data_IF_696232996560
#
_entry.id   IF_696232996560
#
_cell.length_a   1.000
_cell.length_b   1.000
_cell.length_c   1.000
_cell.angle_alpha   90.00
_cell.angle_beta   90.00
_cell.angle_gamma   90.00
#
_symmetry.space_group_name_H-M   'P 1'
#
loop_
_entity.id
_entity.type
_entity.pdbx_description
1 polymer ?
#
# COMPACT_ATOMS: atom_id res chain seq x y z
N UNK A 1 -4.82 -49.76 -31.82
CA UNK A 1 -5.11 -49.38 -30.22
C UNK A 1 -4.70 -48.42 -29.84
N UNK A 2 -4.64 -47.19 -29.46
CA UNK A 2 -4.30 -46.03 -28.80
C UNK A 2 -3.80 -46.45 -27.54
N UNK A 3 -2.17 -45.70 -27.17
CA UNK A 3 -2.11 -45.79 -26.12
C UNK A 3 -1.63 -44.35 -25.90
N UNK A 4 -2.73 -43.86 -24.96
CA UNK A 4 -2.79 -42.24 -24.96
C UNK A 4 -1.73 -41.45 -23.99
N UNK A 5 -0.78 -40.91 -24.29
CA UNK A 5 0.07 -39.67 -23.99
C UNK A 5 -0.36 -38.82 -22.95
N UNK A 6 -1.25 -38.88 -21.86
CA UNK A 6 -1.77 -37.82 -21.23
C UNK A 6 -0.30 -37.20 -20.46
N UNK A 7 0.36 -36.77 -20.42
CA UNK A 7 1.16 -35.55 -19.76
C UNK A 7 0.98 -34.33 -19.21
N UNK A 8 0.80 -34.55 -17.42
CA UNK A 8 0.21 -33.61 -16.67
C UNK A 8 0.63 -32.34 -16.79
N UNK A 9 -0.40 -31.53 -17.01
CA UNK A 9 -0.64 -29.95 -17.24
C UNK A 9 -0.15 -29.44 -15.88
N UNK A 10 1.13 -28.60 -15.77
CA UNK A 10 2.09 -27.96 -14.26
C UNK A 10 1.43 -26.69 -14.26
N UNK A 11 -0.04 -26.75 -14.06
CA UNK A 11 -0.53 -25.61 -13.29
C UNK A 11 0.56 -24.91 -12.40
N UNK A 12 0.98 -23.52 -12.78
CA UNK A 12 0.89 -22.61 -11.28
C UNK A 12 2.43 -21.92 -11.59
N UNK A 13 3.74 -21.88 -12.48
CA UNK A 13 4.31 -20.67 -12.13
C UNK A 13 3.90 -19.59 -12.55
N UNK A 14 4.22 -18.86 -11.42
CA UNK A 14 3.73 -16.94 -11.30
C UNK A 14 5.00 -16.83 -12.31
N UNK A 15 4.38 -16.04 -13.94
CA UNK A 15 4.95 -15.58 -14.36
C UNK A 15 5.91 -14.23 -12.86
N UNK A 16 7.26 -14.88 -13.67
CA UNK A 16 8.39 -13.93 -13.05
C UNK A 16 8.72 -12.82 -13.80
N UNK A 17 8.91 -11.60 -14.00
CA UNK A 17 9.35 -11.28 -14.89
C UNK A 17 10.43 -11.27 -15.50
N UNK A 18 11.02 -10.93 -16.48
CA UNK A 18 11.99 -11.46 -17.46
C UNK A 18 13.43 -10.75 -16.66
N UNK A 19 14.32 -11.00 -16.72
CA UNK A 19 15.75 -10.62 -16.90
C UNK A 19 15.82 -8.86 -17.31
N UNK A 20 15.60 -8.97 -18.36
CA UNK A 20 15.29 -7.60 -19.13
C UNK A 20 14.17 -6.62 -18.65
N UNK A 21 13.43 -7.13 -18.36
CA UNK A 21 12.49 -6.18 -17.55
C UNK A 21 12.54 -5.85 -16.07
N UNK A 22 13.27 -6.68 -15.25
CA UNK A 22 13.51 -6.56 -14.23
C UNK A 22 14.67 -5.19 -14.12
N UNK A 23 15.42 -5.21 -15.04
CA UNK A 23 16.89 -4.40 -15.32
C UNK A 23 16.16 -3.01 -15.75
N UNK A 24 14.75 -2.84 -16.99
CA UNK A 24 14.27 -1.56 -17.13
C UNK A 24 13.76 -1.28 -16.33
N UNK A 25 12.88 -1.91 -14.90
CA UNK A 25 12.48 -1.08 -14.17
C UNK A 25 13.29 -0.60 -12.84
N UNK A 26 14.47 -1.63 -12.70
CA UNK A 26 15.60 -0.94 -12.06
C UNK A 26 16.45 0.43 -12.68
N UNK A 27 16.50 0.65 -13.71
CA UNK A 27 16.60 1.67 -14.54
C UNK A 27 16.06 2.44 -14.88
N UNK A 28 14.92 2.72 -14.57
CA UNK A 28 13.66 3.89 -14.40
C UNK A 28 13.36 4.13 -12.75
N UNK A 29 13.66 3.24 -11.93
CA UNK A 29 13.66 3.06 -10.72
C UNK A 29 14.82 4.29 -10.05
N UNK A 30 16.10 4.07 -10.98
CA UNK A 30 17.06 5.03 -10.23
C UNK A 30 16.86 6.54 -11.24
N UNK A 31 16.84 6.19 -12.57
CA UNK A 31 16.42 7.85 -13.16
C UNK A 31 15.46 8.09 -12.40
N UNK A 32 14.72 8.33 -11.96
CA UNK A 32 13.54 8.37 -10.95
C UNK A 32 14.00 8.97 -9.79
N UNK A 33 15.13 8.54 -9.04
CA UNK A 33 15.43 9.01 -8.06
C UNK A 33 14.77 7.98 -6.80
N UNK A 34 14.22 7.13 -6.79
CA UNK A 34 13.26 6.42 -6.23
C UNK A 34 14.62 5.62 -5.25
N UNK A 35 14.52 6.03 -4.09
CA UNK A 35 15.73 5.11 -3.18
C UNK A 35 14.75 3.55 -2.97
N UNK A 36 16.02 2.48 -3.57
CA UNK A 36 15.02 1.00 -3.27
C UNK A 36 14.96 0.50 -2.03
N UNK A 37 15.46 1.39 -1.00
CA UNK A 37 15.13 1.11 0.33
C UNK A 37 13.61 1.87 0.66
N UNK A 38 12.97 3.14 -0.30
CA UNK A 38 11.95 3.32 0.41
C UNK A 38 10.53 2.46 -0.36
N UNK A 39 11.18 1.54 -1.34
CA UNK A 39 10.19 0.50 -2.13
C UNK A 39 9.82 -0.50 -0.31
N UNK A 40 10.70 -0.28 0.39
CA UNK A 40 10.06 -1.47 1.17
C UNK A 40 9.08 -0.97 2.48
N UNK A 41 8.48 0.17 2.53
CA UNK A 41 7.77 0.99 3.95
C UNK A 41 6.75 0.12 3.26
N UNK A 42 6.06 -0.72 4.61
CA UNK A 42 4.57 -0.32 4.17
C UNK A 42 3.43 0.92 4.89
N UNK A 43 2.57 0.65 4.56
CA UNK A 43 1.39 1.82 4.78
C UNK A 43 1.29 2.24 6.48
N UNK A 44 1.57 1.03 7.11
CA UNK A 44 1.83 1.26 8.62
C UNK A 44 3.32 1.97 8.87
N UNK A 45 3.85 1.45 8.26
CA UNK A 45 5.34 2.22 8.81
C UNK A 45 5.14 4.16 8.18
N UNK A 46 4.83 3.97 7.06
CA UNK A 46 4.32 5.40 6.22
C UNK A 46 4.00 6.43 7.13
N UNK A 47 2.08 5.57 7.98
CA UNK A 47 1.26 6.57 8.76
C UNK A 47 2.37 6.51 9.91
N UNK A 48 2.45 6.05 10.30
CA UNK A 48 3.65 6.08 11.69
C UNK A 48 4.44 7.16 11.54
N UNK A 49 5.80 7.34 10.08
CA UNK A 49 6.79 8.06 10.51
C UNK A 49 5.89 9.58 10.61
N UNK A 50 4.81 9.98 9.55
CA UNK A 50 3.99 11.20 9.74
C UNK A 50 3.29 11.20 10.92
N UNK A 51 2.77 10.48 11.67
CA UNK A 51 2.49 10.81 12.74
C UNK A 51 3.45 11.44 13.69
N UNK A 52 4.58 10.85 13.93
CA UNK A 52 5.79 11.26 14.44
C UNK A 52 6.30 12.59 14.32
N UNK A 53 6.19 13.49 12.69
CA UNK A 53 6.46 14.17 12.43
C UNK A 53 5.53 15.46 12.79
N UNK A 54 4.50 15.14 12.95
CA UNK A 54 3.18 15.79 13.38
C UNK A 54 2.84 15.29 14.80
N UNK A 55 4.04 15.45 15.88
CA UNK A 55 3.34 14.84 17.62
C UNK A 55 2.61 15.99 17.85
N UNK A 56 2.81 17.32 18.05
CA UNK A 56 2.28 18.28 18.64
C UNK A 56 0.53 18.54 18.33
N UNK A 57 0.01 17.55 18.58
CA UNK A 57 -1.54 17.64 18.17
C UNK A 57 -2.14 17.25 19.38
N UNK A 58 -3.94 17.88 19.37
CA UNK A 58 -4.80 17.58 20.62
C UNK A 58 -5.00 15.94 20.74
N UNK A 59 -4.76 15.70 22.28
CA UNK A 59 -5.52 14.58 22.50
C UNK A 59 -6.43 14.08 21.61
N UNK A 60 -7.43 14.34 21.15
CA UNK A 60 -8.69 14.11 20.29
C UNK A 60 -8.52 13.28 18.99
N UNK A 61 -7.21 14.44 18.37
CA UNK A 61 -6.74 13.74 17.43
C UNK A 61 -5.62 12.82 17.69
N UNK A 62 -4.62 12.71 18.40
CA UNK A 62 -4.29 11.45 18.97
C UNK A 62 -4.63 10.02 19.03
N UNK A 63 -6.04 10.50 20.07
CA UNK A 63 -6.79 8.87 19.86
C UNK A 63 -7.53 8.71 18.57
N UNK A 64 -7.83 9.64 17.68
CA UNK A 64 -8.26 9.18 16.08
C UNK A 64 -7.05 8.05 14.78
N UNK A 65 -6.08 8.99 15.21
CA UNK A 65 -4.84 8.22 15.10
C UNK A 65 -4.77 7.06 15.47
N UNK A 66 -4.40 6.89 16.72
CA UNK A 66 -4.36 5.51 16.98
C UNK A 66 -5.44 4.77 16.84
N UNK A 67 -6.57 5.16 16.51
CA UNK A 67 -7.80 4.07 15.92
C UNK A 67 -7.12 3.87 14.35
N UNK A 68 -7.00 4.22 13.83
CA UNK A 68 -7.17 4.07 12.23
C UNK A 68 -5.25 3.10 12.08
N UNK A 69 -4.28 3.75 12.95
CA UNK A 69 -3.13 2.75 13.05
C UNK A 69 -3.68 1.66 13.58
N UNK A 70 -4.50 1.26 14.70
CA UNK A 70 -5.07 0.07 14.83
C UNK A 70 -6.02 -0.67 13.61
N UNK A 71 -6.68 0.22 13.10
CA UNK A 71 -7.70 -0.65 11.77
C UNK A 71 -6.51 -0.67 10.73
N UNK A 72 -5.78 -0.41 10.69
CA UNK A 72 -4.43 -0.69 9.70
C UNK A 72 -3.63 -1.62 10.13
N UNK A 73 -3.27 -2.08 10.82
CA UNK A 73 -2.46 -3.25 11.90
C UNK A 73 -3.50 -4.23 11.53
N UNK A 74 -5.09 -4.74 11.62
CA UNK A 74 -5.62 -5.36 11.12
C UNK A 74 -5.83 -5.88 10.24
N UNK A 75 -6.07 -4.65 9.13
CA UNK A 75 -6.44 -4.59 7.99
C UNK A 75 -4.80 -5.46 6.90
N UNK A 76 -5.38 -5.92 5.98
CA UNK A 76 -4.33 -6.71 4.84
C UNK A 76 -3.76 -5.51 4.23
N UNK A 77 -4.27 -4.18 4.03
CA UNK A 77 -3.50 -3.05 3.41
C UNK A 77 -2.41 -2.62 3.97
N UNK A 78 -2.41 -2.40 5.69
CA UNK A 78 -1.31 -2.06 6.64
C UNK A 78 0.00 -2.50 6.26
N UNK A 79 -0.29 -3.84 6.13
CA UNK A 79 0.79 -4.67 6.26
C UNK A 79 1.54 -4.72 4.31
N UNK A 80 0.54 -4.38 3.28
CA UNK A 80 1.57 -3.63 1.68
C UNK A 80 2.43 -2.59 1.96
N UNK A 81 3.10 -2.90 1.24
CA UNK A 81 4.15 -1.98 0.80
C UNK A 81 3.43 -0.81 -0.25
N UNK A 82 4.05 0.17 -0.20
CA UNK A 82 3.13 1.64 -0.36
C UNK A 82 3.60 1.52 -1.58
N UNK A 83 4.50 0.89 -2.58
CA UNK A 83 4.38 1.15 -3.83
C UNK A 83 3.25 0.05 -4.91
N UNK A 84 2.96 -0.88 -4.10
CA UNK A 84 2.23 -1.61 -4.59
C UNK A 84 0.61 -1.16 -4.27
N UNK A 85 0.27 -0.52 -3.68
CA UNK A 85 -1.36 0.11 -3.16
C UNK A 85 -1.64 0.65 -4.42
N UNK A 86 -2.75 -0.02 -5.23
CA UNK A 86 -3.66 0.81 -6.33
C UNK A 86 -4.88 1.22 -5.61
N UNK A 87 -5.32 2.42 -6.79
CA UNK A 87 -6.44 3.30 -6.38
C UNK A 87 -7.14 2.28 -5.94
N UNK A 88 -7.49 0.78 -6.81
CA UNK A 88 -8.49 -0.35 -6.30
C UNK A 88 -8.33 -0.71 -4.78
N UNK A 89 -7.59 -0.81 -3.87
CA UNK A 89 -7.22 -1.49 -3.19
C UNK A 89 -7.98 -0.32 -1.84
N UNK A 90 -6.97 1.03 -2.06
CA UNK A 90 -7.80 1.87 -1.55
C UNK A 90 -9.70 2.47 -1.43
N UNK A 91 -9.57 1.54 -3.15
CA UNK A 91 -11.54 1.65 -2.67
C UNK A 91 -11.97 -0.15 -2.31
N UNK A 92 -11.39 -0.67 -2.30
CA UNK A 92 -11.72 -1.96 -1.58
C UNK A 92 -11.75 -2.14 -0.44
N UNK A 93 -10.62 -0.91 0.55
CA UNK A 93 -10.76 -0.63 2.06
C UNK A 93 -11.33 -0.05 2.73
N UNK A 94 -12.25 1.13 1.45
CA UNK A 94 -13.18 1.94 2.07
C UNK A 94 -14.59 0.62 2.19
N UNK A 95 -15.18 0.10 1.16
CA UNK A 95 -15.89 -0.85 1.27
C UNK A 95 -15.71 -2.09 2.23
N UNK A 96 -14.35 -2.77 2.92
CA UNK A 96 -14.44 -3.55 3.73
C UNK A 96 -14.77 -2.23 5.23
N UNK A 97 -14.07 -0.94 5.30
CA UNK A 97 -14.65 -0.33 6.74
C UNK A 97 -16.09 0.04 6.87
N UNK A 98 -17.08 0.17 5.78
CA UNK A 98 -18.12 0.20 5.51
C UNK A 98 -18.91 -0.68 5.92
N UNK A 99 -18.37 -2.17 6.17
CA UNK A 99 -18.57 -3.15 5.91
C UNK A 99 -18.53 -3.47 7.72
N UNK A 100 -17.40 -3.04 8.31
CA UNK A 100 -16.88 -2.95 9.95
C UNK A 100 -17.88 -2.32 10.50
N UNK A 101 -19.09 -1.41 9.37
CA UNK A 101 -20.06 -0.45 10.43
C UNK A 101 -19.34 0.79 10.43
N UNK A 102 -18.20 1.28 9.77
CA UNK A 102 -17.68 2.70 10.36
C UNK A 102 -19.24 3.65 9.06
N UNK A 103 -19.27 4.53 9.97
CA UNK A 103 -19.78 5.98 8.95
C UNK A 103 -19.06 6.55 8.12
N UNK A 104 -19.54 6.83 7.04
CA UNK A 104 -19.14 7.56 5.74
C UNK A 104 -18.22 8.65 6.52
N UNK A 105 -18.70 9.46 6.67
CA UNK A 105 -18.17 10.29 7.89
C UNK A 105 -16.61 10.33 8.26
N UNK A 106 -16.05 8.85 9.03
CA UNK A 106 -15.26 8.42 9.65
C UNK A 106 -14.67 7.80 8.77
N UNK A 107 -14.75 7.13 7.41
CA UNK A 107 -14.21 6.51 6.19
C UNK A 107 -13.40 7.91 5.46
N UNK A 108 -14.26 8.70 5.10
CA UNK A 108 -13.81 10.00 4.87
C UNK A 108 -12.31 10.99 5.33
N UNK A 109 -12.67 10.93 7.07
CA UNK A 109 -11.70 11.05 7.78
C UNK A 109 -10.25 10.57 7.46
N UNK A 110 -10.42 9.21 7.77
CA UNK A 110 -9.31 8.36 7.63
C UNK A 110 -8.98 8.70 6.10
N UNK A 111 -9.42 8.63 5.14
CA UNK A 111 -9.12 8.46 4.19
C UNK A 111 -7.88 9.89 3.61
N UNK A 112 -8.46 11.26 4.26
CA UNK A 112 -7.86 12.30 4.20
C UNK A 112 -6.35 12.09 4.79
N UNK A 113 -6.26 11.26 6.14
CA UNK A 113 -5.12 11.22 6.97
C UNK A 113 -4.32 10.28 5.78
N UNK A 114 -4.81 9.32 5.44
CA UNK A 114 -3.99 8.45 4.51
C UNK A 114 -3.53 9.05 2.82
N UNK A 115 -3.95 10.08 2.65
CA UNK A 115 -3.55 11.01 1.26
C UNK A 115 -2.37 12.08 1.85
N UNK A 116 -2.78 12.42 2.71
CA UNK A 116 -1.32 13.44 3.54
C UNK A 116 -0.39 12.57 3.58
N UNK A 117 -0.82 11.34 4.34
CA UNK A 117 1.09 10.19 4.35
C UNK A 117 1.03 9.97 2.92
N UNK A 118 0.66 9.88 1.97
CA UNK A 118 1.12 9.20 0.77
C UNK A 118 2.00 10.39 0.33
N UNK A 119 1.32 11.91 0.72
CA UNK A 119 2.11 12.78 -0.30
C UNK A 119 3.20 13.17 0.48
N UNK A 120 3.42 13.12 1.75
CA UNK A 120 4.62 13.10 2.28
C UNK A 120 5.80 12.06 1.87
N UNK A 121 5.45 10.61 1.37
CA UNK A 121 5.94 9.72 0.17
C UNK A 121 6.41 9.99 -0.73
N UNK A 122 5.28 10.99 -1.40
CA UNK A 122 5.67 11.49 -2.75
C UNK A 122 6.82 12.15 -2.63
N UNK A 123 6.88 12.84 -1.40
CA UNK A 123 7.96 14.04 -1.47
C UNK A 123 9.23 13.68 -1.33
N UNK A 124 9.43 12.48 -0.37
CA UNK A 124 10.23 11.86 -0.22
C UNK A 124 11.37 10.97 -1.43
N UNK A 125 10.16 11.01 -2.28
CA UNK A 125 10.46 9.92 -3.30
C UNK A 125 10.49 8.68 -3.27
N UNK A 126 9.70 8.04 -2.10
CA UNK A 126 8.91 6.60 -1.76
C UNK A 126 7.57 6.03 -3.05
N UNK A 127 6.97 6.89 -3.44
CA UNK A 127 5.93 6.77 -4.21
C UNK A 127 5.29 7.73 -5.65
N UNK A 128 5.57 7.46 -6.52
CA UNK A 128 5.07 8.08 -7.82
C UNK A 128 3.74 8.86 -7.79
N UNK A 129 2.84 7.82 -7.23
CA UNK A 129 1.04 8.30 -7.10
C UNK A 129 0.51 8.11 -5.76
N UNK A 130 -0.44 9.56 -5.41
CA UNK A 130 -1.67 8.84 -4.29
C UNK A 130 -2.86 7.59 -4.50
N UNK A 131 -2.43 6.72 -3.85
CA UNK A 131 -3.47 5.72 -4.20
C UNK A 131 -4.95 6.02 -3.30
N UNK A 132 -5.32 7.30 -2.42
CA UNK A 132 -6.06 7.71 -1.76
C UNK A 132 -6.75 9.66 -2.03
#
# INVERSE_FOLDING_TARGET
MEIDTHRPDTKGKREKPSLRELEQQIRRDIEDGIDSTGKKMTLCQLYAKQNAQRANVKKSTQKQREQLMRLLKEDKLGARSIDTIKPSDAKEWALRMKDKGFSYNTINNHKRSLKASFYIAIQDDCVRKNPF
#
